data_IF_669452153189
#
_entry.id   IF_669452153189
#
_cell.length_a   1.000
_cell.length_b   1.000
_cell.length_c   1.000
_cell.angle_alpha   90.00
_cell.angle_beta   90.00
_cell.angle_gamma   90.00
#
_symmetry.space_group_name_H-M   'P 1'
#
loop_
_entity.id
_entity.type
_entity.pdbx_description
1 polymer ?
#
# COMPACT_ATOMS: atom_id res chain seq x y z
N UNK A 1 -23.13 17.50 4.26
CA UNK A 1 -23.30 16.46 3.71
C UNK A 1 -24.04 15.79 4.57
N UNK A 2 -25.12 15.27 4.34
CA UNK A 2 -25.68 14.54 5.52
C UNK A 2 -25.35 13.20 6.12
N UNK A 3 -25.23 12.77 7.19
CA UNK A 3 -24.38 11.96 7.67
C UNK A 3 -25.37 10.49 7.29
N UNK A 4 -26.54 10.55 6.67
CA UNK A 4 -27.42 9.74 6.12
C UNK A 4 -26.56 9.37 4.93
N UNK A 5 -25.81 10.12 3.81
CA UNK A 5 -25.22 9.93 2.64
C UNK A 5 -23.97 9.52 3.30
N UNK A 6 -23.62 10.09 4.29
CA UNK A 6 -21.89 9.50 4.36
C UNK A 6 -21.69 8.37 4.89
N UNK A 7 -23.17 7.68 5.33
CA UNK A 7 -23.59 6.04 5.53
C UNK A 7 -24.03 5.31 4.24
N UNK A 8 -24.60 5.59 3.57
CA UNK A 8 -24.84 5.26 2.28
C UNK A 8 -23.94 5.09 1.15
N UNK A 9 -22.88 6.21 1.45
CA UNK A 9 -21.82 5.72 0.63
C UNK A 9 -20.63 4.92 0.46
N UNK A 10 -20.39 4.29 2.23
CA UNK A 10 -19.65 3.52 2.87
C UNK A 10 -20.64 2.02 2.04
N UNK A 11 -21.93 2.18 1.65
CA UNK A 11 -22.89 1.02 1.23
C UNK A 11 -22.45 0.97 -0.19
N UNK A 12 -21.38 1.66 -1.08
CA UNK A 12 -21.39 1.03 -2.46
C UNK A 12 -20.31 0.02 -2.45
N UNK A 13 -19.30 0.11 -1.77
CA UNK A 13 -18.32 -0.96 -1.58
C UNK A 13 -18.87 -1.67 -0.01
N UNK A 14 -20.09 -2.14 0.05
CA UNK A 14 -20.15 -3.22 1.65
C UNK A 14 -19.05 -4.03 1.59
N UNK A 15 -18.13 -3.75 2.58
CA UNK A 15 -17.05 -3.95 3.21
C UNK A 15 -17.45 -5.60 4.00
N UNK A 16 -19.02 -5.21 4.36
CA UNK A 16 -19.83 -6.13 5.14
C UNK A 16 -19.83 -7.55 3.87
N UNK A 17 -20.86 -7.36 2.86
CA UNK A 17 -20.85 -7.65 1.62
C UNK A 17 -19.58 -8.56 1.09
N UNK A 18 -18.21 -8.01 0.98
CA UNK A 18 -16.83 -8.84 0.24
C UNK A 18 -16.75 -9.88 1.32
N UNK A 19 -17.44 -9.48 2.85
CA UNK A 19 -16.21 -10.28 3.77
C UNK A 19 -17.13 -11.31 4.14
N UNK A 20 -18.81 -10.96 3.91
CA UNK A 20 -19.62 -12.16 3.89
C UNK A 20 -19.01 -12.94 2.40
N UNK A 21 -19.26 -12.76 1.00
CA UNK A 21 -18.91 -13.57 0.44
C UNK A 21 -17.49 -14.42 0.84
N UNK A 22 -16.08 -14.02 1.57
CA UNK A 22 -15.16 -14.76 1.89
C UNK A 22 -15.61 -15.43 2.37
N UNK A 23 -15.85 -15.29 3.73
CA UNK A 23 -16.29 -15.76 5.17
C UNK A 23 -17.35 -17.41 4.23
N UNK A 24 -18.13 -17.10 3.46
CA UNK A 24 -18.83 -18.31 2.75
C UNK A 24 -18.29 -18.95 1.80
N UNK A 25 -17.12 -18.56 1.58
CA UNK A 25 -15.77 -19.42 0.70
C UNK A 25 -14.83 -19.69 0.92
N UNK A 26 -14.08 -19.33 2.45
CA UNK A 26 -13.04 -19.85 2.85
C UNK A 26 -13.01 -20.21 4.40
N UNK A 27 -13.10 -20.94 4.66
CA UNK A 27 -13.81 -21.88 6.10
C UNK A 27 -11.91 -22.20 6.71
N UNK A 28 -11.14 -21.53 7.05
CA UNK A 28 -10.07 -21.59 7.74
C UNK A 28 -9.74 -20.53 8.19
N UNK A 29 -10.00 -20.53 10.10
CA UNK A 29 -9.12 -19.76 10.35
C UNK A 29 -7.91 -19.93 10.59
N UNK A 30 -7.34 -18.87 10.95
CA UNK A 30 -6.26 -18.82 11.96
C UNK A 30 -5.45 -17.73 11.73
N UNK A 31 -5.66 -16.27 12.57
CA UNK A 31 -4.16 -15.61 13.14
C UNK A 31 -3.26 -16.89 13.42
N UNK A 32 -2.50 -17.62 12.55
CA UNK A 32 -1.51 -18.65 12.94
C UNK A 32 -0.47 -18.06 14.05
N UNK A 33 -0.55 -18.45 14.96
CA UNK A 33 0.28 -18.33 16.15
C UNK A 33 1.67 -19.19 15.70
N UNK A 34 2.79 -18.67 15.71
CA UNK A 34 4.16 -19.31 15.47
C UNK A 34 4.69 -20.34 14.39
N UNK A 35 5.85 -20.23 13.96
CA UNK A 35 7.14 -20.77 13.51
C UNK A 35 7.30 -20.26 12.25
N UNK A 36 6.68 -20.26 11.18
CA UNK A 36 7.45 -19.36 9.88
C UNK A 36 7.06 -17.77 9.52
N UNK A 37 7.99 -17.27 10.04
CA UNK A 37 8.03 -15.39 9.79
C UNK A 37 7.93 -15.76 8.05
N UNK A 38 7.05 -14.91 7.64
CA UNK A 38 7.28 -14.72 6.14
C UNK A 38 8.58 -13.63 6.03
N UNK A 39 9.16 -14.31 5.23
CA UNK A 39 10.41 -13.20 4.78
C UNK A 39 10.37 -12.55 3.60
N UNK A 40 10.26 -11.19 4.19
CA UNK A 40 10.13 -10.13 2.83
C UNK A 40 11.88 -10.25 2.18
N UNK A 41 12.04 -10.58 1.39
CA UNK A 41 13.30 -10.29 0.46
C UNK A 41 13.25 -8.75 -0.20
N UNK A 42 14.64 -8.26 -0.33
CA UNK A 42 14.57 -7.09 -1.26
C UNK A 42 14.54 -7.32 -2.66
N UNK A 43 13.99 -6.58 -3.39
CA UNK A 43 13.98 -6.86 -4.71
C UNK A 43 15.40 -6.74 -5.39
N UNK A 44 15.14 -7.72 -6.13
CA UNK A 44 16.14 -7.93 -7.05
C UNK A 44 16.76 -7.59 -8.38
N UNK A 45 15.32 -7.46 -9.32
CA UNK A 45 15.42 -7.73 -10.67
C UNK A 45 15.66 -6.23 -11.63
N UNK A 46 15.56 -5.57 -10.87
CA UNK A 46 15.51 -4.04 -11.07
C UNK A 46 16.75 -3.14 -10.57
N UNK A 47 17.82 -3.27 -11.64
CA UNK A 47 18.97 -2.31 -11.28
C UNK A 47 18.89 -0.97 -12.30
N UNK A 48 18.87 0.04 -11.66
CA UNK A 48 18.33 1.14 -12.39
C UNK A 48 19.67 1.46 -13.05
N UNK A 49 20.56 1.06 -12.54
CA UNK A 49 22.21 1.57 -13.20
C UNK A 49 22.69 0.31 -13.55
N UNK A 50 22.62 0.82 -14.87
CA UNK A 50 23.48 -0.02 -15.93
C UNK A 50 25.21 -0.67 -15.26
N UNK A 51 25.72 -0.08 -14.33
CA UNK A 51 26.81 -0.23 -13.99
C UNK A 51 26.53 -1.27 -12.63
N UNK A 52 25.87 -1.25 -12.14
CA UNK A 52 25.61 -2.17 -11.01
C UNK A 52 24.50 -3.88 -11.00
N UNK A 53 24.47 -3.90 -12.70
CA UNK A 53 23.57 -4.87 -13.08
C UNK A 53 24.09 -6.14 -13.17
N UNK A 54 23.93 -7.32 -12.44
CA UNK A 54 24.08 -8.66 -11.80
C UNK A 54 25.06 -8.69 -10.82
N UNK A 55 25.45 -7.53 -10.09
CA UNK A 55 26.20 -7.91 -8.82
C UNK A 55 25.56 -8.28 -7.57
N UNK A 56 26.43 -9.08 -6.71
CA UNK A 56 25.46 -9.61 -5.96
C UNK A 56 25.20 -8.28 -4.69
N UNK A 57 23.74 -8.75 -3.73
CA UNK A 57 23.44 -7.67 -3.08
C UNK A 57 24.21 -7.99 -1.82
N UNK A 58 24.79 -8.01 -0.51
CA UNK A 58 24.78 -7.67 0.77
C UNK A 58 23.44 -7.65 1.60
N UNK A 59 22.78 -8.86 1.45
CA UNK A 59 21.64 -9.10 1.80
C UNK A 59 21.50 -9.12 3.97
N UNK A 60 21.05 -8.11 4.39
CA UNK A 60 21.18 -8.09 5.55
C UNK A 60 19.16 -7.97 6.19
N UNK A 61 19.44 -8.48 7.32
CA UNK A 61 18.40 -8.93 7.98
C UNK A 61 17.69 -7.03 8.54
N UNK A 62 16.53 -6.49 8.41
CA UNK A 62 16.64 -5.14 8.43
C UNK A 62 15.25 -4.99 10.35
N UNK A 63 14.33 -5.27 10.19
CA UNK A 63 13.77 -5.96 11.03
C UNK A 63 11.98 -6.55 11.02
N UNK A 64 11.85 -7.15 11.72
CA UNK A 64 10.10 -7.48 11.85
C UNK A 64 9.18 -6.18 11.93
N UNK A 65 8.26 -6.58 11.00
CA UNK A 65 6.92 -6.19 10.76
C UNK A 65 5.59 -6.82 10.71
N UNK A 66 4.27 -6.27 10.60
CA UNK A 66 3.23 -6.79 10.56
C UNK A 66 2.94 -7.06 8.87
N UNK A 67 2.44 -7.92 8.53
CA UNK A 67 1.56 -7.85 6.95
C UNK A 67 0.24 -8.18 7.43
N UNK A 68 -0.26 -6.48 6.31
CA UNK A 68 -1.99 -6.35 6.79
C UNK A 68 -2.38 -6.58 5.38
N UNK A 69 -3.83 -7.54 5.46
CA UNK A 69 -4.55 -8.40 4.61
C UNK A 69 -5.88 -7.50 5.64
N UNK A 70 -6.91 -7.87 4.60
CA UNK A 70 -8.24 -7.67 4.99
C UNK A 70 -8.64 -8.68 5.82
N UNK A 71 -8.08 -9.79 6.20
CA UNK A 71 -8.33 -11.13 7.29
C UNK A 71 -8.06 -11.04 8.21
N UNK A 72 -6.23 -10.67 8.00
CA UNK A 72 -5.16 -11.53 8.78
C UNK A 72 -4.32 -10.28 9.02
N UNK A 73 -3.67 -9.96 10.03
CA UNK A 73 -2.47 -9.40 10.12
C UNK A 73 -0.92 -10.70 10.79
N UNK A 74 -0.31 -11.02 10.24
CA UNK A 74 0.92 -11.53 10.59
C UNK A 74 2.28 -11.11 10.89
N UNK A 75 3.23 -11.35 11.19
CA UNK A 75 4.34 -10.99 11.97
C UNK A 75 5.31 -11.59 10.41
N UNK A 76 6.14 -10.73 10.04
CA UNK A 76 7.30 -11.10 9.31
C UNK A 76 8.80 -10.49 9.26
N UNK A 77 9.81 -10.78 8.68
CA UNK A 77 10.57 -10.40 8.61
C UNK A 77 11.31 -9.60 7.43
N UNK A 78 11.48 -8.79 7.71
CA UNK A 78 11.90 -7.44 5.98
C UNK A 78 13.47 -7.34 6.21
N UNK A 79 14.09 -7.74 4.67
CA UNK A 79 15.15 -7.91 4.31
C UNK A 79 15.51 -6.64 3.94
N UNK A 80 17.19 -6.21 3.45
CA UNK A 80 17.15 -5.30 2.93
C UNK A 80 18.59 -5.53 1.97
N UNK A 81 19.08 -5.53 0.66
CA UNK A 81 19.98 -5.98 -0.11
C UNK A 81 20.77 -4.31 -0.29
N UNK A 82 21.91 -4.27 0.31
CA UNK A 82 22.90 -3.10 0.10
C UNK A 82 23.76 -3.35 -1.16
N UNK A 83 23.98 -2.83 -2.26
CA UNK A 83 24.96 -2.47 -3.27
C UNK A 83 26.30 -1.52 -3.10
N UNK A 84 27.29 -2.53 -3.04
CA UNK A 84 28.86 -1.93 -2.67
C UNK A 84 29.13 -1.25 -3.68
N UNK A 85 29.02 -0.78 -4.81
CA UNK A 85 29.63 -0.07 -6.16
C UNK A 85 27.95 0.84 -6.05
N UNK A 86 27.34 0.93 -5.75
CA UNK A 86 26.24 2.64 -5.98
C UNK A 86 25.83 2.69 -5.06
N UNK A 87 26.24 1.61 -3.55
CA UNK A 87 25.69 1.98 -2.51
C UNK A 87 24.62 2.73 -1.91
N UNK A 88 23.47 2.14 -3.09
CA UNK A 88 22.15 2.27 -2.86
C UNK A 88 21.74 0.83 -1.96
N UNK A 89 20.88 1.26 -1.44
CA UNK A 89 19.60 0.15 -0.36
C UNK A 89 18.30 -0.24 -0.91
N UNK A 90 18.31 -1.43 -1.47
CA UNK A 90 16.97 -1.83 -2.15
C UNK A 90 16.35 -2.56 -1.22
N UNK A 91 15.47 -2.18 -0.93
CA UNK A 91 14.12 -2.52 0.19
C UNK A 91 13.17 -3.51 -0.81
N UNK A 92 11.84 -3.80 -0.16
CA UNK A 92 11.11 -4.79 -0.87
C UNK A 92 10.68 -4.12 -2.15
N UNK A 93 10.07 -2.76 -1.85
CA UNK A 93 9.10 -2.25 -3.19
C UNK A 93 10.34 -0.51 -3.43
N UNK A 94 11.49 -0.47 -2.77
CA UNK A 94 11.86 0.62 -3.40
C UNK A 94 13.09 0.49 -2.96
N UNK A 95 13.93 1.77 -4.02
CA UNK A 95 15.52 2.04 -3.62
C UNK A 95 15.73 2.69 -3.36
N UNK A 96 16.81 3.27 -2.31
CA UNK A 96 16.71 4.22 -1.26
C UNK A 96 18.29 4.37 -2.19
N UNK A 97 18.49 6.16 -2.88
CA UNK A 97 19.39 6.07 -3.19
C UNK A 97 20.16 7.02 -1.93
N UNK A 98 21.01 7.23 -1.47
CA UNK A 98 22.13 7.47 -0.25
C UNK A 98 22.83 9.02 -0.86
N UNK A 99 23.19 8.98 -1.98
CA UNK A 99 23.84 10.46 -2.41
C UNK A 99 22.62 11.30 -2.69
N UNK A 100 21.86 11.08 -3.06
CA UNK A 100 20.37 12.20 -3.23
C UNK A 100 19.29 11.93 -2.47
N UNK A 101 19.06 11.25 -1.20
CA UNK A 101 18.78 10.77 0.05
C UNK A 101 17.10 10.82 -0.94
N UNK A 102 16.82 10.09 -1.61
CA UNK A 102 15.93 9.80 -2.29
C UNK A 102 15.09 8.47 -2.72
N UNK A 103 14.21 7.72 -2.68
CA UNK A 103 13.36 6.95 -2.90
C UNK A 103 12.83 6.93 -3.96
N UNK A 104 13.23 5.54 -5.06
CA UNK A 104 13.59 5.24 -6.17
C UNK A 104 12.39 4.31 -6.55
N UNK A 105 11.08 4.26 -7.40
CA UNK A 105 9.83 3.52 -7.33
C UNK A 105 10.31 3.16 -8.80
N UNK A 106 9.83 1.91 -9.29
CA UNK A 106 10.47 1.42 -10.41
C UNK A 106 8.92 0.66 -10.90
N UNK A 107 8.73 0.58 -12.48
CA UNK A 107 7.47 0.20 -12.74
C UNK A 107 7.64 -1.39 -12.57
N UNK A 108 8.40 -1.78 -13.14
CA UNK A 108 8.62 -3.51 -12.43
C UNK A 108 8.85 -3.89 -10.98
N UNK A 109 9.27 -3.15 -9.88
CA UNK A 109 9.19 -3.12 -9.04
C UNK A 109 7.60 -2.92 -7.98
N UNK A 110 6.87 -2.00 -8.98
CA UNK A 110 5.45 -2.22 -8.19
C UNK A 110 4.62 -3.13 -9.23
N UNK A 111 4.97 -3.62 -10.21
CA UNK A 111 3.96 -4.90 -11.29
C UNK A 111 4.63 -6.32 -10.24
N UNK A 112 5.75 -6.72 -9.81
CA UNK A 112 5.88 -7.76 -9.75
C UNK A 112 5.68 -8.20 -7.88
N UNK A 113 5.68 -7.22 -7.08
CA UNK A 113 5.47 -7.70 -5.68
C UNK A 113 4.14 -7.68 -5.15
N UNK A 114 3.88 -8.46 -4.81
CA UNK A 114 2.51 -8.65 -3.45
C UNK A 114 2.38 -7.94 -2.55
N UNK A 115 4.04 -7.56 -1.74
CA UNK A 115 4.30 -6.93 -0.64
C UNK A 115 4.27 -5.98 -1.08
N UNK A 116 3.99 -4.56 -0.36
CA UNK A 116 4.28 -3.42 -0.26
C UNK A 116 4.52 -2.72 0.45
N UNK A 117 5.71 -2.86 0.55
CA UNK A 117 6.37 -1.88 1.91
C UNK A 117 7.21 -0.90 1.68
N UNK A 118 7.72 0.39 2.08
CA UNK A 118 8.40 1.54 2.22
C UNK A 118 9.17 1.80 3.22
N UNK A 119 8.51 1.77 4.57
CA UNK A 119 9.12 1.84 5.18
C UNK A 119 8.20 1.32 6.85
N UNK A 120 8.82 1.44 8.40
CA UNK A 120 7.90 1.30 9.75
C UNK A 120 7.88 -0.41 9.61
N UNK A 121 6.92 -0.47 10.41
CA UNK A 121 5.80 -1.73 11.08
C UNK A 121 5.27 -2.69 10.34
N UNK A 122 4.72 -1.81 9.11
CA UNK A 122 3.19 -2.40 8.42
C UNK A 122 3.56 -2.57 7.11
N UNK A 123 3.31 -3.95 6.36
CA UNK A 123 3.56 -3.99 4.99
C UNK A 123 1.94 -4.36 4.41
N UNK A 124 1.95 -3.73 3.38
CA UNK A 124 0.34 -4.30 2.86
C UNK A 124 0.44 -4.99 1.81
N UNK A 125 -0.41 -6.24 1.90
CA UNK A 125 -0.59 -6.88 0.47
C UNK A 125 -0.82 -5.58 -0.44
N UNK A 126 -0.76 -6.02 -1.43
CA UNK A 126 -1.09 -5.14 -3.08
C UNK A 126 -3.06 -5.38 -2.93
N UNK A 127 -3.60 -5.84 -2.88
CA UNK A 127 -4.92 -6.38 -2.68
C UNK A 127 -5.61 -5.14 -1.77
N UNK A 128 -5.04 -5.06 -0.42
CA UNK A 128 -5.42 -4.42 0.20
C UNK A 128 -5.37 -3.01 -0.24
N UNK A 129 -4.17 -2.48 -0.44
CA UNK A 129 -4.12 -1.25 -1.22
C UNK A 129 -4.89 -1.01 -2.13
N UNK A 130 -5.27 -1.83 -3.34
CA UNK A 130 -6.37 -1.92 -4.51
C UNK A 130 -7.48 -1.39 -3.58
N UNK A 131 -8.05 -2.20 -2.89
CA UNK A 131 -9.29 -2.11 -2.53
C UNK A 131 -9.56 -0.73 -1.60
N UNK A 132 -8.54 -0.14 -1.18
CA UNK A 132 -8.27 1.22 -0.29
C UNK A 132 -8.43 1.99 -0.86
N UNK A 133 -7.93 1.93 -2.29
CA UNK A 133 -8.09 2.90 -3.94
C UNK A 133 -9.18 3.02 -3.89
N UNK A 134 -9.87 1.77 -4.52
CA UNK A 134 -11.29 1.92 -4.81
C UNK A 134 -11.97 2.41 -3.64
N UNK A 135 -12.02 2.46 -2.35
CA UNK A 135 -12.62 2.84 -1.38
C UNK A 135 -12.92 4.41 -1.08
N UNK A 136 -11.31 5.11 -1.69
CA UNK A 136 -10.70 6.15 -1.01
C UNK A 136 -11.90 6.77 -2.73
N UNK A 137 -11.37 6.57 -3.84
CA UNK A 137 -11.57 6.80 -4.66
C UNK A 137 -13.42 7.26 -4.97
N UNK A 138 -14.01 5.86 -4.85
CA UNK A 138 -14.91 5.83 -5.59
C UNK A 138 -16.46 6.17 -4.49
N UNK A 139 -15.97 5.53 -2.96
CA UNK A 139 -16.67 5.49 -1.81
C UNK A 139 -16.40 6.81 -1.00
N UNK A 140 -15.40 7.72 -1.23
CA UNK A 140 -15.05 8.86 -0.77
C UNK A 140 -14.18 8.92 0.46
N UNK A 141 -14.06 7.33 0.90
CA UNK A 141 -13.64 6.96 1.93
C UNK A 141 -12.54 7.74 2.80
N UNK A 142 -12.19 7.86 4.10
CA UNK A 142 -11.15 8.63 4.35
C UNK A 142 -10.21 7.51 5.10
N UNK A 143 -8.89 7.73 5.10
CA UNK A 143 -8.11 7.62 5.83
C UNK A 143 -8.49 6.08 7.47
N UNK A 144 -8.61 7.18 7.92
CA UNK A 144 -9.58 7.15 9.60
C UNK A 144 -10.69 6.31 9.44
N UNK A 145 -11.63 6.82 8.44
CA UNK A 145 -12.90 5.49 8.33
C UNK A 145 -12.32 3.91 8.05
N UNK A 146 -11.70 4.06 6.86
CA UNK A 146 -10.83 2.64 6.63
C UNK A 146 -10.21 2.11 7.75
N UNK A 147 -9.38 2.88 8.32
CA UNK A 147 -8.84 2.24 9.35
C UNK A 147 -9.97 1.28 10.59
N UNK A 148 -10.66 2.28 10.96
CA UNK A 148 -12.01 1.83 11.74
C UNK A 148 -12.32 0.76 11.49
N UNK A 149 -12.56 0.73 10.23
CA UNK A 149 -13.64 -0.03 9.57
C UNK A 149 -12.55 -1.24 9.36
N UNK A 150 -11.45 -1.37 8.97
CA UNK A 150 -10.21 -2.34 8.86
C UNK A 150 -10.31 -2.80 10.18
N UNK A 151 -9.94 -2.54 11.76
CA UNK A 151 -9.46 -3.08 13.02
C UNK A 151 -10.75 -3.35 13.44
N UNK A 152 -11.91 -2.70 13.14
CA UNK A 152 -13.20 -3.50 13.65
C UNK A 152 -13.25 -4.52 13.45
N UNK A 153 -12.59 -4.99 11.62
CA UNK A 153 -13.40 -6.28 10.99
C UNK A 153 -12.27 -7.22 11.42
N UNK A 154 -11.18 -7.14 11.91
CA UNK A 154 -10.30 -8.17 12.52
C UNK A 154 -10.63 -8.25 13.84
N UNK A 155 -11.08 -7.31 14.94
CA UNK A 155 -11.20 -7.58 16.06
C UNK A 155 -12.21 -8.45 15.90
N UNK A 156 -13.32 -8.98 15.34
CA UNK A 156 -15.11 -9.27 15.11
C UNK A 156 -14.34 -10.63 14.61
N UNK A 157 -13.81 -10.59 13.27
CA UNK A 157 -12.85 -11.84 13.20
C UNK A 157 -12.31 -13.15 14.15
N UNK A 158 -11.31 -12.11 15.14
CA UNK A 158 -10.54 -12.96 15.99
C UNK A 158 -11.08 -11.96 17.73
N UNK A 159 -11.78 -12.19 17.67
CA UNK A 159 -12.45 -11.71 19.57
C UNK A 159 -11.24 -11.60 20.69
N UNK A 160 -10.71 -12.85 20.30
CA UNK A 160 -9.38 -12.72 21.71
C UNK A 160 -8.49 -12.61 21.33
N UNK A 161 -8.19 -11.30 19.83
CA UNK A 161 -6.74 -11.01 20.17
C UNK A 161 -7.11 -9.38 20.47
N UNK A 162 -6.12 -8.72 21.00
CA UNK A 162 -6.08 -7.13 20.95
C UNK A 162 -5.43 -6.73 19.40
N UNK A 163 -5.82 -5.70 18.94
CA UNK A 163 -5.56 -4.99 17.78
C UNK A 163 -4.23 -4.17 18.14
N UNK A 164 -3.34 -4.77 17.33
CA UNK A 164 -1.83 -4.47 17.54
C UNK A 164 -1.91 -3.19 17.19
N UNK A 165 -2.73 -2.67 16.50
CA UNK A 165 -2.20 -0.86 16.01
C UNK A 165 -3.72 -0.11 16.45
N UNK A 166 -4.06 0.74 16.87
CA UNK A 166 -4.86 1.74 16.85
C UNK A 166 -5.65 2.00 15.39
N UNK A 167 -6.51 2.80 15.12
CA UNK A 167 -6.75 2.74 13.87
C UNK A 167 -6.06 4.46 13.53
N UNK A 168 -6.24 5.47 14.06
CA UNK A 168 -5.37 6.13 13.70
C UNK A 168 -3.59 6.59 13.46
N UNK A 169 -2.60 5.05 14.11
CA UNK A 169 -1.75 5.03 13.81
C UNK A 169 -2.05 3.95 12.07
N UNK A 170 -2.80 3.34 12.05
CA UNK A 170 -2.96 2.43 11.01
C UNK A 170 -3.02 3.67 10.10
N UNK A 171 -3.95 4.76 10.00
CA UNK A 171 -4.27 5.60 8.87
C UNK A 171 -2.94 6.39 8.55
N UNK A 172 -2.06 6.85 9.41
CA UNK A 172 -1.39 7.44 9.08
C UNK A 172 -0.46 6.88 8.23
N UNK A 173 0.16 5.38 8.51
CA UNK A 173 0.36 4.59 8.17
C UNK A 173 0.44 4.01 6.42
N UNK A 174 -1.08 3.69 6.76
CA UNK A 174 -1.51 3.64 4.65
C UNK A 174 -1.23 4.74 4.12
N UNK A 175 -2.17 5.95 4.85
CA UNK A 175 -1.93 7.06 3.89
C UNK A 175 -0.32 7.78 2.81
N UNK A 176 1.04 7.24 4.04
CA UNK A 176 2.01 7.34 3.23
C UNK A 176 2.71 5.91 2.07
N UNK A 177 2.42 4.80 2.49
CA UNK A 177 2.19 3.85 1.36
C UNK A 177 1.32 4.07 0.25
N UNK A 178 0.61 4.28 0.75
CA UNK A 178 -0.89 4.58 -0.13
C UNK A 178 -0.08 5.65 -1.34
N UNK A 179 0.19 6.92 -1.13
CA UNK A 179 0.87 7.80 -1.39
C UNK A 179 1.48 7.62 -2.57
N UNK A 180 2.93 6.75 -1.95
CA UNK A 180 4.48 6.26 -2.63
C UNK A 180 3.53 5.49 -3.97
N UNK A 181 2.76 4.15 -3.28
CA UNK A 181 2.22 3.25 -4.42
C UNK A 181 0.89 4.04 -5.38
N UNK A 182 -0.21 5.02 -5.56
CA UNK A 182 -0.42 5.38 -6.55
C UNK A 182 0.30 6.60 -7.05
N UNK A 183 0.90 7.34 -6.69
CA UNK A 183 1.67 8.77 -7.09
C UNK A 183 2.52 7.67 -8.51
N UNK A 184 2.89 7.05 -8.08
CA UNK A 184 4.43 6.23 -8.40
C UNK A 184 3.34 5.47 -10.07
N UNK A 185 2.31 4.49 -9.54
CA UNK A 185 1.24 4.24 -10.63
C UNK A 185 1.00 5.58 -11.22
N UNK A 186 0.24 6.35 -11.22
CA UNK A 186 0.19 7.42 -11.73
C UNK A 186 0.87 8.07 -12.71
N UNK A 187 2.14 8.33 -12.40
CA UNK A 187 3.33 8.84 -13.16
C UNK A 187 3.97 7.66 -14.15
N UNK A 188 3.84 6.07 -13.83
CA UNK A 188 4.03 5.11 -15.08
C UNK A 188 2.98 4.92 -16.03
N UNK A 189 1.78 5.09 -15.99
CA UNK A 189 0.55 5.13 -16.77
C UNK A 189 0.11 6.55 -17.76
N UNK A 190 0.40 7.44 -16.91
CA UNK A 190 0.53 8.88 -17.80
C UNK A 190 1.71 9.43 -18.49
N UNK A 191 3.34 8.77 -17.98
CA UNK A 191 4.43 8.80 -18.22
C UNK A 191 4.62 7.70 -19.04
N UNK A 192 5.43 7.54 -20.00
CA UNK A 192 6.34 6.88 -20.66
C UNK A 192 7.70 6.39 -19.26
N UNK A 193 7.99 6.76 -18.38
CA UNK A 193 8.47 6.53 -17.49
C UNK A 193 8.92 5.58 -16.78
N UNK A 194 10.01 4.79 -16.95
CA UNK A 194 10.18 3.85 -16.21
C UNK A 194 10.69 3.46 -14.62
N UNK A 195 11.11 4.81 -13.63
CA UNK A 195 11.16 5.10 -12.76
C UNK A 195 10.81 6.51 -12.18
N UNK A 196 10.52 6.11 -11.27
CA UNK A 196 9.95 7.67 -10.29
C UNK A 196 10.94 8.02 -9.08
N UNK A 197 10.99 8.76 -8.57
CA UNK A 197 12.17 9.11 -7.76
C UNK A 197 11.26 10.39 -6.79
N UNK A 198 11.36 10.18 -5.51
CA UNK A 198 10.50 10.82 -4.09
C UNK A 198 11.44 11.04 -3.04
N UNK A 199 11.60 12.15 -2.65
CA UNK A 199 11.95 12.81 -1.46
C UNK A 199 11.76 11.38 -0.04
N UNK A 200 12.63 11.28 0.40
CA UNK A 200 12.78 10.04 1.53
C UNK A 200 11.95 10.20 2.74
N UNK A 201 11.89 11.69 3.04
CA UNK A 201 10.58 12.34 4.00
C UNK A 201 9.13 12.43 3.60
N UNK A 202 8.57 11.53 3.16
CA UNK A 202 7.00 11.66 3.95
C UNK A 202 6.71 11.29 4.89
N UNK A 203 7.97 11.54 6.04
CA UNK A 203 7.82 10.80 7.39
C UNK A 203 6.16 11.42 7.76
N UNK A 204 5.64 10.95 9.11
CA UNK A 204 4.39 11.02 9.52
C UNK A 204 4.20 12.28 10.18
N UNK A 205 5.45 12.47 10.59
CA UNK A 205 6.09 13.76 11.84
C UNK A 205 6.24 15.24 10.94
N UNK A 206 6.67 15.00 9.48
CA UNK A 206 6.82 15.77 8.74
C UNK A 206 6.18 15.78 7.61
N UNK A 207 4.59 14.97 7.33
CA UNK A 207 4.08 15.16 6.28
C UNK A 207 4.12 16.36 5.50
N UNK A 208 4.10 16.26 4.29
CA UNK A 208 4.64 17.26 3.98
C UNK A 208 3.58 18.42 3.56
N UNK A 209 3.76 19.47 4.25
CA UNK A 209 2.66 20.60 3.77
C UNK A 209 1.58 20.49 2.73
N UNK A 210 3.10 20.10 1.60
CA UNK A 210 2.75 20.11 0.28
C UNK A 210 1.58 18.85 0.12
N UNK A 211 1.83 17.50 0.89
CA UNK A 211 0.37 16.79 0.63
C UNK A 211 -0.52 17.17 1.37
N UNK A 212 -0.76 17.05 2.35
CA UNK A 212 -1.71 17.63 3.68
C UNK A 212 -2.82 18.79 2.73
N UNK A 213 -2.23 19.75 2.01
CA UNK A 213 -2.38 20.93 1.00
C UNK A 213 -3.23 20.47 -0.33
N UNK A 214 -1.92 19.40 -0.93
CA UNK A 214 -2.74 18.95 -2.54
C UNK A 214 -3.49 18.00 -2.06
N UNK A 215 -3.93 16.55 -0.97
CA UNK A 215 -4.59 15.29 -1.25
C UNK A 215 -5.90 16.08 -1.76
N UNK A 216 -6.63 16.71 -1.42
CA UNK A 216 -7.72 16.93 -2.02
C UNK A 216 -7.77 16.98 -3.83
N UNK A 217 -6.54 17.80 -4.06
CA UNK A 217 -5.99 17.88 -5.45
C UNK A 217 -5.80 16.48 -6.44
N UNK A 218 -5.07 15.87 -5.38
CA UNK A 218 -4.31 14.14 -5.54
C UNK A 218 -5.63 13.47 -5.81
N UNK A 219 -6.51 13.54 -4.58
CA UNK A 219 -7.51 13.03 -4.76
C UNK A 219 -8.88 13.25 -6.00
N UNK A 220 -8.85 14.52 -6.27
CA UNK A 220 -9.59 14.80 -7.81
C UNK A 220 -8.98 14.12 -8.85
N UNK A 221 -7.74 14.59 -9.01
CA UNK A 221 -6.97 13.99 -10.29
C UNK A 221 -6.70 12.08 -10.17
N UNK A 222 -6.46 11.72 -9.02
CA UNK A 222 -6.75 10.36 -8.82
C UNK A 222 -8.35 10.06 -9.23
N UNK A 223 -9.20 10.73 -8.56
CA UNK A 223 -10.79 10.19 -9.21
C UNK A 223 -10.74 10.22 -10.48
N UNK A 224 -10.14 11.02 -10.99
CA UNK A 224 -11.31 11.66 -12.42
C UNK A 224 -10.35 10.68 -13.40
N UNK A 225 -9.29 10.67 -12.98
CA UNK A 225 -7.98 9.55 -13.93
C UNK A 225 -8.63 7.87 -13.80
N UNK A 226 -8.85 7.52 -12.75
CA UNK A 226 -9.10 6.33 -12.56
C UNK A 226 -10.55 5.98 -12.24
N UNK A 227 -11.34 6.71 -12.42
CA UNK A 227 -12.81 6.69 -13.32
C UNK A 227 -13.30 6.44 -14.43
N UNK A 228 -11.77 7.15 -15.19
CA UNK A 228 -11.60 7.14 -16.79
C UNK A 228 -10.85 5.60 -17.03
N UNK A 229 -10.11 5.21 -16.30
CA UNK A 229 -9.41 4.05 -16.77
C UNK A 229 -9.99 2.36 -16.28
N UNK A 230 -10.16 1.69 -16.79
CA UNK A 230 -10.42 0.55 -17.03
C UNK A 230 -9.90 -0.79 -16.28
N UNK A 231 -8.63 -0.01 -15.44
CA UNK A 231 -7.40 -1.04 -15.15
C UNK A 231 -7.47 -0.97 -13.77
N UNK A 232 -8.79 -1.08 -13.16
CA UNK A 232 -8.39 -1.54 -11.82
C UNK A 232 -9.25 -3.01 -12.16
N UNK A 233 -8.24 -4.39 -12.05
CA UNK A 233 -8.58 -5.55 -12.02
C UNK A 233 -10.31 -5.80 -11.22
N UNK A 234 -11.38 -5.92 -11.58
CA UNK A 234 -12.51 -6.45 -10.96
C UNK A 234 -13.78 -5.84 -11.67
N UNK A 235 -13.81 -4.35 -12.26
CA UNK A 235 -14.89 -3.37 -12.18
C UNK A 235 -15.13 -2.77 -13.76
N UNK A 236 -16.16 -3.12 -14.37
CA UNK A 236 -16.57 -2.09 -15.69
C UNK A 236 -17.06 -0.98 -15.22
N UNK A 237 -16.72 0.15 -16.24
CA UNK A 237 -16.94 1.67 -16.29
C UNK A 237 -18.65 1.66 -16.35
N UNK A 238 -19.15 2.27 -16.12
CA UNK A 238 -20.45 2.68 -16.28
C UNK A 238 -20.17 4.04 -17.22
N UNK A 239 -20.87 3.77 -18.58
CA UNK A 239 -20.59 4.43 -19.74
C UNK A 239 -20.44 6.00 -19.37
N UNK A 240 -21.61 6.18 -18.71
CA UNK A 240 -22.19 7.45 -18.39
C UNK A 240 -21.09 8.32 -17.16
N UNK A 241 -20.09 7.66 -16.93
CA UNK A 241 -18.88 8.50 -16.37
C UNK A 241 -17.76 8.74 -17.17
N UNK A 242 -17.38 7.77 -18.15
CA UNK A 242 -16.51 8.05 -19.43
C UNK A 242 -16.72 9.17 -20.12
N UNK A 243 -17.36 10.16 -19.85
CA UNK A 243 -17.55 11.42 -20.69
C UNK A 243 -17.42 12.50 -20.78
#
# INVERSE_FOLDING_TARGET
MNDLVKKELFRIVDINKLINRYKSSNKTSLFRNDKNLINIMPFTDVYTNMNCKGQNLDIAFSRTAHIANLIFMQSCSIYIGTCRRCKCIYGPSSILDQHTNQIIITHQLIQSVDYVYFSGDLVYLRQLLTIFSNSFIHAHTTFEDFAESYISTLSDLHPYQVPMYSPNTFAKHLEIVWLYYELSRFIFITTCETSVSFPKSFQPETRSIFIEKNLPVLFHIFTVFWSNHHIINGIKCKEELCS
#
